data_IF_887303770649
#
_entry.id   IF_887303770649
#
_cell.length_a   1.000
_cell.length_b   1.000
_cell.length_c   1.000
_cell.angle_alpha   90.00
_cell.angle_beta   90.00
_cell.angle_gamma   90.00
#
_symmetry.space_group_name_H-M   'P 1'
#
loop_
_entity.id
_entity.type
_entity.pdbx_description
1 polymer ?
#
# COMPACT_ATOMS: atom_id res chain seq x y z
N UNK A 1 31.78 -29.56 3.80
CA UNK A 1 31.21 -28.08 3.02
C UNK A 1 30.05 -27.59 3.41
N UNK A 2 30.60 -26.19 4.37
CA UNK A 2 29.82 -25.73 4.86
C UNK A 2 29.23 -24.08 4.43
N UNK A 3 28.25 -24.34 2.96
CA UNK A 3 27.70 -23.43 2.38
C UNK A 3 27.02 -22.62 3.80
N UNK A 4 27.94 -21.81 4.10
CA UNK A 4 27.22 -20.36 4.75
C UNK A 4 26.82 -19.76 3.61
N UNK A 5 25.54 -19.41 3.30
CA UNK A 5 24.51 -19.04 2.23
C UNK A 5 24.22 -17.57 3.10
N UNK A 6 25.36 -17.07 3.18
CA UNK A 6 25.33 -15.34 3.63
C UNK A 6 24.47 -14.72 2.41
N UNK A 7 22.89 -14.71 2.99
CA UNK A 7 22.51 -13.94 1.84
C UNK A 7 23.18 -12.28 1.66
N UNK A 8 23.85 -11.92 0.56
CA UNK A 8 24.45 -10.39 0.20
C UNK A 8 23.65 -9.41 1.22
N UNK A 9 24.52 -8.66 1.87
CA UNK A 9 24.56 -7.31 2.67
C UNK A 9 23.37 -6.59 1.17
N UNK A 10 23.90 -6.97 -0.12
CA UNK A 10 23.02 -6.06 -1.15
C UNK A 10 21.18 -6.53 -1.04
N UNK A 11 20.74 -7.54 -0.62
CA UNK A 11 19.46 -8.14 -0.54
C UNK A 11 18.62 -7.22 0.48
N UNK A 12 19.44 -6.92 1.24
CA UNK A 12 18.59 -6.10 2.96
C UNK A 12 18.14 -4.71 2.26
N UNK A 13 19.69 -3.99 1.64
CA UNK A 13 19.26 -2.79 1.16
C UNK A 13 18.31 -2.65 -0.23
N UNK A 14 18.07 -3.41 -0.97
CA UNK A 14 17.50 -3.68 -2.20
C UNK A 14 15.71 -3.67 -2.00
N UNK A 15 15.80 -4.80 -0.73
CA UNK A 15 14.48 -4.97 -0.12
C UNK A 15 14.00 -3.41 0.77
N UNK A 16 14.51 -2.96 1.59
CA UNK A 16 14.42 -1.44 1.82
C UNK A 16 13.84 -0.52 1.07
N UNK A 17 14.78 -0.53 -0.53
CA UNK A 17 14.68 0.57 -1.78
C UNK A 17 12.50 0.03 -2.20
N UNK A 18 13.02 -1.24 -2.30
CA UNK A 18 11.86 -1.48 -2.94
C UNK A 18 10.56 -0.81 -1.88
N UNK A 19 10.66 -1.37 -0.62
CA UNK A 19 9.75 -0.66 0.30
C UNK A 19 9.29 0.88 0.07
N UNK A 20 10.33 1.61 0.20
CA UNK A 20 10.29 3.07 -0.14
C UNK A 20 10.16 3.81 -1.52
N UNK A 21 10.36 2.68 -2.47
CA UNK A 21 9.79 3.16 -3.92
C UNK A 21 8.14 2.85 -3.88
N UNK A 22 7.97 1.47 -3.33
CA UNK A 22 6.10 1.54 -3.24
C UNK A 22 5.29 2.72 -2.61
N UNK A 23 6.06 2.68 -1.31
CA UNK A 23 5.62 4.00 -0.40
C UNK A 23 5.65 5.08 -1.16
N UNK A 24 6.61 5.77 -1.92
CA UNK A 24 6.91 7.16 -2.51
C UNK A 24 5.52 6.94 -4.17
N UNK A 25 5.44 5.83 -4.54
CA UNK A 25 5.04 5.89 -5.63
C UNK A 25 3.55 5.78 -5.08
N UNK A 26 2.73 5.24 -4.20
CA UNK A 26 1.44 5.23 -3.30
C UNK A 26 0.86 6.57 -3.20
N UNK A 27 2.29 7.48 -2.45
CA UNK A 27 1.86 8.74 -1.86
C UNK A 27 1.64 9.87 -3.04
N UNK A 28 2.54 9.54 -3.81
CA UNK A 28 2.53 10.49 -5.28
C UNK A 28 0.84 9.89 -5.74
N UNK A 29 0.35 8.96 -6.06
CA UNK A 29 -0.57 8.46 -6.56
C UNK A 29 -1.84 9.23 -5.47
N UNK A 30 -1.72 8.97 -4.47
CA UNK A 30 -2.68 9.80 -3.42
C UNK A 30 -3.09 11.12 -3.50
N UNK A 31 -1.55 12.33 -4.25
CA UNK A 31 -1.83 13.42 -4.66
C UNK A 31 -2.46 13.78 -5.93
N UNK A 32 -2.30 12.75 -6.64
CA UNK A 32 -3.03 12.79 -7.96
C UNK A 32 -4.55 12.48 -7.88
N UNK A 33 -4.52 11.71 -7.16
CA UNK A 33 -6.23 11.85 -6.70
C UNK A 33 -6.73 12.50 -5.69
N UNK A 34 -6.38 13.00 -5.45
CA UNK A 34 -6.89 14.30 -4.39
C UNK A 34 -7.00 15.93 -5.22
N UNK A 35 -5.55 15.93 -6.17
CA UNK A 35 -6.03 16.91 -7.21
C UNK A 35 -7.62 16.71 -8.06
N UNK A 36 -7.51 15.20 -8.54
CA UNK A 36 -8.63 14.89 -9.45
C UNK A 36 -10.35 15.75 -8.47
N UNK A 37 -9.91 15.06 -7.19
CA UNK A 37 -11.05 14.65 -6.46
C UNK A 37 -11.89 16.73 -5.78
N UNK A 38 -10.29 17.74 -5.88
CA UNK A 38 -10.95 18.65 -5.48
C UNK A 38 -11.25 19.64 -6.50
N UNK A 39 -11.42 19.01 -7.74
CA UNK A 39 -12.29 19.72 -9.21
C UNK A 39 -13.33 20.00 -8.89
N UNK A 40 -14.15 20.84 -9.23
CA UNK A 40 -15.86 21.03 -9.30
C UNK A 40 -16.59 20.24 -9.68
N UNK A 41 -15.95 19.88 -11.23
CA UNK A 41 -17.00 19.07 -11.91
C UNK A 41 -15.89 17.32 -11.83
N UNK A 42 -16.76 16.90 -12.12
CA UNK A 42 -16.74 15.15 -12.55
C UNK A 42 -15.88 15.05 -14.13
N UNK A 43 -14.77 14.52 -13.74
CA UNK A 43 -13.47 14.06 -14.94
C UNK A 43 -13.15 12.75 -15.10
N UNK A 44 -14.50 12.04 -15.62
CA UNK A 44 -14.28 11.14 -16.06
C UNK A 44 -12.62 10.27 -16.43
N UNK A 45 -12.50 10.82 -17.83
CA UNK A 45 -10.63 10.85 -18.22
C UNK A 45 -9.49 10.59 -16.87
N UNK A 46 -9.61 11.71 -16.51
CA UNK A 46 -8.59 11.84 -15.26
C UNK A 46 -8.82 11.07 -14.29
N UNK A 47 -10.04 10.65 -13.43
CA UNK A 47 -10.33 9.89 -12.71
C UNK A 47 -10.04 8.02 -12.92
N UNK A 48 -10.58 7.97 -14.12
CA UNK A 48 -10.50 6.62 -14.43
C UNK A 48 -8.70 6.23 -14.52
N UNK A 49 -8.12 6.92 -15.25
CA UNK A 49 -6.41 7.13 -15.37
C UNK A 49 -6.10 6.96 -13.62
N UNK A 50 -6.20 7.86 -12.72
CA UNK A 50 -5.56 7.69 -11.43
C UNK A 50 -6.14 6.34 -10.67
N UNK A 51 -7.87 5.96 -11.34
CA UNK A 51 -7.88 4.56 -10.54
C UNK A 51 -7.23 3.39 -11.14
N UNK A 52 -6.68 3.10 -11.74
CA UNK A 52 -6.52 2.43 -12.57
C UNK A 52 -4.68 2.42 -11.79
N UNK A 53 -4.22 3.45 -11.66
CA UNK A 53 -2.47 3.08 -11.12
C UNK A 53 -2.76 2.99 -9.90
N UNK A 54 -3.92 3.13 -8.94
CA UNK A 54 -4.12 2.68 -7.71
C UNK A 54 -4.08 1.07 -7.79
N UNK A 55 -5.11 0.81 -8.82
CA UNK A 55 -5.14 -0.75 -8.91
C UNK A 55 -4.23 -1.28 -8.64
N UNK A 56 -3.32 -0.93 -10.23
CA UNK A 56 -1.66 -1.49 -10.46
C UNK A 56 -0.85 -1.35 -8.72
N UNK A 57 -0.69 0.11 -7.93
CA UNK A 57 -0.19 -0.18 -6.89
C UNK A 57 -0.33 -1.18 -6.05
N UNK A 58 -1.62 -1.40 -5.76
CA UNK A 58 -2.34 -2.20 -4.98
C UNK A 58 -1.85 -4.17 -5.19
N UNK A 59 -2.03 -4.16 -6.33
CA UNK A 59 -1.55 -5.28 -6.95
C UNK A 59 -0.04 -5.38 -6.33
N UNK A 60 0.80 -4.60 -6.78
CA UNK A 60 2.31 -4.91 -6.63
C UNK A 60 3.00 -4.76 -4.99
N UNK A 61 1.59 -4.36 -3.85
CA UNK A 61 1.73 -4.38 -2.65
C UNK A 61 1.87 -5.65 -2.00
N UNK A 62 0.96 -6.32 -2.11
CA UNK A 62 0.84 -7.83 -2.15
C UNK A 62 1.83 -8.49 -1.85
N UNK A 63 2.53 -8.82 -3.18
CA UNK A 63 3.97 -9.60 -3.00
C UNK A 63 5.35 -8.90 -2.66
N UNK A 64 5.23 -7.37 -2.29
CA UNK A 64 6.10 -7.05 -1.49
C UNK A 64 5.79 -6.83 -0.13
N UNK A 65 5.00 -7.61 0.49
CA UNK A 65 4.48 -7.71 1.85
C UNK A 65 4.78 -8.81 2.49
N UNK A 66 4.70 -9.96 1.23
CA UNK A 66 4.72 -11.19 1.22
C UNK A 66 6.49 -11.43 1.40
N UNK A 67 7.12 -10.77 0.20
CA UNK A 67 9.01 -10.67 0.30
C UNK A 67 9.25 -10.39 1.69
N UNK A 68 8.69 -9.48 1.95
CA UNK A 68 9.29 -8.66 3.55
C UNK A 68 8.93 -10.15 4.81
N UNK A 69 7.84 -10.40 4.67
CA UNK A 69 7.52 -11.41 5.77
C UNK A 69 8.54 -12.55 5.55
N UNK A 70 8.82 -13.17 4.02
CA UNK A 70 9.66 -14.38 4.36
C UNK A 70 11.29 -14.13 4.53
N UNK A 71 11.77 -12.09 4.34
CA UNK A 71 12.89 -12.44 4.38
C UNK A 71 13.11 -12.15 6.11
N UNK A 72 11.70 -11.56 6.90
CA UNK A 72 12.23 -11.43 8.42
C UNK A 72 12.34 -12.73 9.20
N UNK A 73 11.76 -13.81 8.76
CA UNK A 73 11.29 -15.31 9.26
C UNK A 73 12.36 -15.87 10.05
N UNK A 74 12.27 -15.85 11.42
CA UNK A 74 13.02 -15.95 11.60
C UNK A 74 14.11 -15.76 12.53
N UNK A 75 13.72 -14.36 12.37
CA UNK A 75 15.04 -13.41 12.77
C UNK A 75 14.61 -12.20 13.21
N UNK A 76 13.39 -11.96 13.83
CA UNK A 76 12.31 -11.58 14.40
C UNK A 76 11.93 -11.82 16.09
N UNK A 77 11.68 -11.36 17.01
CA UNK A 77 10.80 -11.39 18.18
C UNK A 77 9.79 -11.80 18.02
N UNK A 78 9.12 -12.70 18.72
CA UNK A 78 7.88 -13.16 18.51
C UNK A 78 6.50 -12.16 18.74
N UNK A 79 7.11 -11.11 19.33
CA UNK A 79 5.94 -10.22 19.75
C UNK A 79 6.43 -8.91 18.34
N UNK A 80 7.06 -8.73 17.32
CA UNK A 80 8.00 -8.50 16.40
C UNK A 80 7.13 -8.96 15.55
N UNK A 81 6.93 -10.51 15.51
CA UNK A 81 5.94 -11.41 14.05
C UNK A 81 4.87 -11.42 14.29
N UNK A 82 4.09 -10.71 15.55
CA UNK A 82 2.45 -10.36 15.95
C UNK A 82 2.25 -9.41 15.06
N UNK A 83 3.41 -8.54 15.87
CA UNK A 83 2.84 -6.85 15.25
C UNK A 83 2.75 -6.87 13.04
N UNK A 84 4.00 -7.82 12.56
CA UNK A 84 3.61 -8.07 11.39
C UNK A 84 2.86 -8.66 10.83
N UNK A 85 2.33 -9.70 11.54
CA UNK A 85 0.77 -10.43 11.08
C UNK A 85 -0.60 -9.92 11.29
N UNK A 86 -0.26 -8.72 12.14
CA UNK A 86 -1.40 -7.49 12.43
C UNK A 86 -1.18 -6.70 11.07
N UNK A 87 -0.31 -6.26 10.75
CA UNK A 87 -0.28 -5.42 9.78
C UNK A 87 -0.84 -5.89 8.27
N UNK A 88 -0.51 -7.66 8.50
CA UNK A 88 -0.49 -8.51 7.00
C UNK A 88 -2.56 -8.10 6.90
N UNK A 89 -2.80 -8.65 8.02
CA UNK A 89 -4.62 -8.78 8.10
C UNK A 89 -5.06 -7.56 8.29
N UNK A 90 -4.79 -6.32 8.70
CA UNK A 90 -5.01 -5.06 8.27
C UNK A 90 -5.23 -4.82 6.82
N UNK A 91 -3.88 -5.52 6.02
CA UNK A 91 -3.70 -4.65 5.05
C UNK A 91 -4.78 -5.52 4.01
N UNK A 92 -5.01 -7.13 4.17
CA UNK A 92 -6.20 -7.42 3.36
C UNK A 92 -7.81 -7.20 3.30
N UNK A 93 -8.00 -6.33 4.77
CA UNK A 93 -9.34 -6.26 4.97
C UNK A 93 -8.77 -4.67 4.72
N UNK A 94 -8.26 -3.49 4.01
CA UNK A 94 -8.38 -2.54 3.64
C UNK A 94 -8.26 -2.71 2.25
N UNK A 95 -7.58 -3.96 1.39
CA UNK A 95 -7.96 -4.15 0.05
C UNK A 95 -8.99 -4.83 0.02
N UNK A 96 -10.03 -5.44 0.62
CA UNK A 96 -10.80 -5.75 0.38
C UNK A 96 -12.08 -4.51 0.43
N UNK A 97 -11.76 -3.67 1.64
CA UNK A 97 -12.37 -1.91 1.51
C UNK A 97 -12.89 -1.69 0.20
N UNK A 98 -11.54 -1.45 -0.54
CA UNK A 98 -11.01 -0.71 -1.92
C UNK A 98 -11.48 -1.43 -2.95
N UNK A 99 -11.84 -2.38 -2.64
CA UNK A 99 -12.25 -3.49 -3.61
C UNK A 99 -14.02 -3.37 -3.72
N UNK A 100 -14.63 -3.36 -2.82
CA UNK A 100 -15.95 -2.82 -2.27
C UNK A 100 -16.27 -1.68 -2.80
N UNK A 101 -15.35 -0.93 -2.42
CA UNK A 101 -15.38 0.75 -2.90
C UNK A 101 -16.02 1.07 -4.22
N UNK A 102 -14.74 0.19 -5.53
CA UNK A 102 -14.46 0.28 -6.52
C UNK A 102 -15.61 -0.35 -7.02
N UNK A 103 -15.78 -1.57 -7.30
CA UNK A 103 -17.05 -2.35 -7.14
C UNK A 103 -18.49 -1.68 -7.13
N UNK A 104 -18.95 -0.60 -5.83
CA UNK A 104 -19.85 0.15 -5.66
C UNK A 104 -19.51 1.77 -6.63
N UNK A 105 -18.87 2.12 -6.88
CA UNK A 105 -18.44 3.32 -7.52
C UNK A 105 -18.00 2.66 -9.02
N UNK A 106 -19.40 2.32 -9.97
CA UNK A 106 -18.63 2.68 -11.47
C UNK A 106 -18.89 4.02 -12.02
N UNK A 107 -18.43 4.39 -12.65
CA UNK A 107 -18.37 5.81 -13.59
C UNK A 107 -19.64 6.07 -13.78
N UNK A 108 -20.87 5.53 -13.88
CA UNK A 108 -21.99 6.08 -13.76
C UNK A 108 -22.67 6.96 -12.56
N UNK A 109 -22.31 5.84 -11.61
CA UNK A 109 -23.11 6.27 -10.08
C UNK A 109 -22.30 7.68 -9.72
N UNK A 110 -20.47 7.37 -9.76
CA UNK A 110 -19.86 8.69 -9.55
C UNK A 110 -20.43 9.80 -10.28
N UNK A 111 -21.01 10.21 -11.76
CA UNK A 111 -21.48 10.42 -12.33
C UNK A 111 -22.77 11.65 -11.38
N UNK A 112 -23.50 10.70 -11.54
CA UNK A 112 -24.78 11.18 -10.49
C UNK A 112 -24.40 11.68 -9.38
N UNK A 113 -23.39 10.86 -8.44
CA UNK A 113 -22.97 11.77 -6.74
C UNK A 113 -21.78 11.72 -6.47
N UNK A 114 -21.07 12.93 -6.95
CA UNK A 114 -19.81 13.26 -6.77
C UNK A 114 -19.48 13.47 -5.84
N UNK A 115 -20.05 14.75 -5.10
CA UNK A 115 -20.02 15.07 -3.97
C UNK A 115 -20.06 13.18 -2.80
N UNK A 116 -20.84 12.68 -2.81
CA UNK A 116 -20.45 11.63 -1.86
C UNK A 116 -19.47 10.47 -2.24
N UNK A 117 -19.21 10.34 -3.74
CA UNK A 117 -17.90 9.98 -4.18
C UNK A 117 -16.70 10.71 -3.48
N UNK A 118 -16.48 11.54 -3.64
CA UNK A 118 -15.88 12.46 -3.12
C UNK A 118 -15.13 11.87 -1.61
N UNK A 119 -16.56 12.56 -0.81
CA UNK A 119 -16.31 12.00 0.60
C UNK A 119 -15.81 10.81 1.13
N UNK A 120 -16.35 9.86 0.65
CA UNK A 120 -16.45 8.32 1.03
C UNK A 120 -14.76 8.16 0.38
N UNK A 121 -14.16 8.55 -0.91
CA UNK A 121 -13.00 8.18 -1.19
C UNK A 121 -11.64 8.59 -0.71
N UNK A 122 -12.35 10.15 -0.09
CA UNK A 122 -11.00 11.15 0.83
C UNK A 122 -10.72 10.11 2.09
N UNK A 123 -12.21 9.84 3.04
CA UNK A 123 -11.79 9.13 3.83
C UNK A 123 -11.55 7.66 3.78
N UNK A 124 -11.27 6.64 2.81
CA UNK A 124 -10.64 5.36 2.02
C UNK A 124 -9.26 5.84 2.25
N UNK A 125 -8.66 7.43 1.41
CA UNK A 125 -7.37 7.48 1.41
C UNK A 125 -6.87 7.29 2.84
N UNK A 126 -7.53 8.12 3.64
CA UNK A 126 -6.68 8.67 4.73
C UNK A 126 -6.52 7.45 5.28
N UNK A 127 -7.59 6.88 5.47
CA UNK A 127 -7.05 4.83 6.17
C UNK A 127 -5.60 4.52 5.62
N UNK A 128 -5.98 4.53 4.19
CA UNK A 128 -4.26 4.36 3.31
C UNK A 128 -3.29 5.03 3.78
N UNK A 129 -3.35 6.03 3.88
CA UNK A 129 -1.94 6.74 4.62
C UNK A 129 -1.84 6.45 5.58
N UNK A 130 -2.66 6.95 6.73
CA UNK A 130 -2.18 6.19 7.95
C UNK A 130 -1.37 4.96 8.15
N UNK A 131 -2.23 3.54 7.48
CA UNK A 131 -1.38 2.08 7.22
C UNK A 131 -0.24 2.33 6.57
N UNK A 132 -0.04 3.29 5.32
CA UNK A 132 1.62 3.06 4.83
C UNK A 132 2.48 3.43 5.38
N UNK A 133 1.96 4.71 6.29
CA UNK A 133 3.27 4.91 6.86
C UNK A 133 3.37 4.43 8.22
N UNK A 134 2.45 3.94 9.02
CA UNK A 134 2.91 2.73 10.14
C UNK A 134 3.40 1.65 9.94
N UNK A 135 3.35 1.07 8.56
CA UNK A 135 3.73 0.05 7.74
C UNK A 135 5.91 -0.09 7.71
N UNK A 136 5.80 1.35 7.31
CA UNK A 136 6.76 1.97 7.00
C UNK A 136 7.88 1.93 8.21
N UNK A 137 7.41 2.69 9.20
CA UNK A 137 7.82 3.29 10.56
C UNK A 137 8.52 1.84 11.06
N UNK A 138 7.27 0.51 10.84
CA UNK A 138 7.48 -0.99 11.57
C UNK A 138 8.75 -1.28 10.98
N UNK A 139 7.84 -1.35 9.94
CA UNK A 139 8.90 -2.86 8.68
C UNK A 139 10.77 -2.16 8.46
N UNK A 140 10.38 -1.17 7.87
CA UNK A 140 12.28 -0.35 7.50
C UNK A 140 13.32 -0.69 8.71
N UNK A 141 12.98 -0.45 10.00
CA UNK A 141 14.12 -0.52 10.77
C UNK A 141 14.06 -2.10 11.58
N UNK A 142 13.08 -3.16 11.36
CA UNK A 142 12.85 -4.69 11.10
C UNK A 142 14.30 -5.28 10.00
N UNK A 143 14.19 -4.69 8.84
CA UNK A 143 14.54 -5.00 7.73
C UNK A 143 16.06 -4.42 7.64
N UNK A 144 15.99 -3.73 8.35
CA UNK A 144 17.92 -2.95 8.65
C UNK A 144 18.23 -3.59 9.43
N UNK A 145 17.57 -3.85 10.62
CA UNK A 145 18.34 -5.05 11.44
C UNK A 145 18.88 -6.49 10.99
N UNK A 146 17.49 -7.23 10.42
CA UNK A 146 17.76 -8.07 10.29
C UNK A 146 17.74 -9.02 9.26
N UNK A 147 18.20 -8.06 8.21
CA UNK A 147 18.14 -8.92 6.31
C UNK A 147 19.74 -8.48 6.29
#
# INVERSE_FOLDING_TARGET
>A
MNHTDSAPAGDAASLESEICEAHASLQSCFREMEEVLARPEFDATALTSVRLKLAGLRLTRGPLITKVAMALVGKVTEQEAAVLEELRTSHQELLQTATAHTSKWTIDAIAQNWPQYRQETRALIQQWVIKAEREQHLVCPLVRRCA
#
